data_IF_552325152530
#
_entry.id   IF_552325152530
#
_cell.length_a   1.000
_cell.length_b   1.000
_cell.length_c   1.000
_cell.angle_alpha   90.00
_cell.angle_beta   90.00
_cell.angle_gamma   90.00
#
_symmetry.space_group_name_H-M   'P 1'
#
loop_
_entity.id
_entity.type
_entity.pdbx_description
1 polymer ?
#
# COMPACT_ATOMS: atom_id res chain seq x y z
N UNK A 1 7.11 30.60 -14.08
CA UNK A 1 6.26 30.98 -12.88
C UNK A 1 6.48 29.17 -12.09
N UNK A 2 7.31 29.18 -11.20
CA UNK A 2 8.04 27.91 -10.72
C UNK A 2 6.83 27.04 -10.32
N UNK A 3 6.53 25.67 -10.78
CA UNK A 3 5.79 24.39 -10.16
C UNK A 3 7.06 24.06 -9.20
N UNK A 4 6.57 24.07 -7.95
CA UNK A 4 6.93 23.43 -6.36
C UNK A 4 7.57 22.53 -6.70
N UNK A 5 9.51 22.25 -6.15
CA UNK A 5 10.04 21.15 -6.78
C UNK A 5 9.09 19.91 -6.65
N UNK A 6 9.27 18.86 -8.03
CA UNK A 6 8.40 18.11 -7.66
C UNK A 6 9.30 16.91 -6.36
N UNK A 7 8.28 16.78 -5.59
CA UNK A 7 8.48 16.05 -4.14
C UNK A 7 8.60 14.28 -4.67
N UNK A 8 9.31 13.80 -5.36
CA UNK A 8 9.65 12.49 -5.64
C UNK A 8 8.96 11.61 -4.55
N UNK A 9 7.90 11.11 -4.54
CA UNK A 9 6.87 10.59 -4.17
C UNK A 9 7.04 9.25 -4.42
N UNK A 10 8.15 8.15 -3.27
CA UNK A 10 7.95 6.78 -3.57
C UNK A 10 6.79 6.10 -3.54
N UNK A 11 6.38 5.13 -4.28
CA UNK A 11 4.71 4.03 -3.87
C UNK A 11 5.73 2.82 -3.61
N UNK A 12 4.89 1.85 -2.56
CA UNK A 12 5.10 0.59 -2.33
C UNK A 12 4.32 -0.05 -3.20
N UNK A 13 4.43 -1.23 -4.37
CA UNK A 13 3.20 -2.09 -4.41
C UNK A 13 4.00 -3.36 -4.16
N UNK A 14 2.34 -4.41 -3.82
CA UNK A 14 2.60 -5.89 -3.77
C UNK A 14 1.24 -6.49 -4.64
N UNK A 15 1.23 -7.63 -4.99
CA UNK A 15 0.27 -8.18 -5.45
C UNK A 15 -0.80 -8.74 -4.44
N UNK A 16 -2.14 -8.60 -4.52
CA UNK A 16 -3.16 -9.16 -3.54
C UNK A 16 -2.87 -10.55 -3.72
N UNK A 17 -2.80 -11.65 -4.54
CA UNK A 17 -2.63 -12.51 -5.17
C UNK A 17 -1.17 -13.48 -4.12
N UNK A 18 -0.50 -12.54 -3.95
CA UNK A 18 0.93 -12.24 -2.70
C UNK A 18 0.35 -12.53 -1.21
N UNK A 19 -0.75 -11.96 -0.91
CA UNK A 19 -0.90 -11.85 0.51
C UNK A 19 -1.46 -13.40 1.10
N UNK A 20 -1.02 -13.45 2.20
CA UNK A 20 -1.54 -15.05 2.66
C UNK A 20 -3.29 -14.63 2.94
N UNK A 21 -3.57 -16.07 2.66
CA UNK A 21 -5.36 -16.16 2.72
C UNK A 21 -6.01 -15.50 4.20
N UNK A 22 -5.47 -16.09 5.08
CA UNK A 22 -6.29 -15.77 6.32
C UNK A 22 -6.21 -13.79 6.27
N UNK A 23 -4.57 -13.23 6.09
CA UNK A 23 -4.90 -11.68 5.74
C UNK A 23 -5.77 -11.16 5.07
N UNK A 24 -5.75 -11.79 4.07
CA UNK A 24 -6.57 -11.29 2.65
C UNK A 24 -8.05 -11.42 3.05
N UNK A 25 -8.87 -12.32 3.59
CA UNK A 25 -9.91 -12.59 4.44
C UNK A 25 -10.23 -11.72 5.22
N UNK A 26 -9.70 -10.76 5.97
CA UNK A 26 -9.63 -10.30 7.14
C UNK A 26 -9.41 -8.59 6.53
N UNK A 27 -8.67 -8.81 5.12
CA UNK A 27 -9.18 -6.90 4.88
C UNK A 27 -9.93 -6.59 4.22
N UNK A 28 -10.63 -5.11 5.46
CA UNK A 28 -11.48 -3.64 5.09
C UNK A 28 -11.33 -3.40 3.66
N UNK A 29 -12.63 -3.66 2.87
CA UNK A 29 -12.49 -2.69 1.70
C UNK A 29 -13.55 -1.77 1.64
N UNK A 30 -12.90 -0.29 1.11
CA UNK A 30 -14.25 1.04 1.06
C UNK A 30 -13.54 1.61 -0.25
N UNK A 31 -14.86 1.51 -0.90
CA UNK A 31 -15.14 2.42 -2.23
C UNK A 31 -15.18 3.94 -2.12
N UNK A 32 -14.52 4.39 -2.81
CA UNK A 32 -14.64 6.39 -2.60
C UNK A 32 -15.36 6.67 -3.99
N UNK A 33 -16.56 6.81 -3.91
CA UNK A 33 -17.17 7.58 -5.18
C UNK A 33 -17.33 8.61 -5.97
N UNK A 34 -16.09 9.53 -5.05
CA UNK A 34 -15.77 10.50 -5.80
C UNK A 34 -14.44 10.33 -7.21
N UNK A 35 -13.59 9.83 -6.67
CA UNK A 35 -12.42 9.22 -7.16
C UNK A 35 -12.53 7.67 -8.48
N UNK A 36 -13.40 7.34 -7.72
CA UNK A 36 -13.32 5.36 -8.17
C UNK A 36 -12.48 4.80 -7.84
N UNK A 37 -11.78 5.18 -6.59
CA UNK A 37 -10.51 4.05 -5.69
C UNK A 37 -11.38 3.16 -4.83
N UNK A 38 -10.36 2.01 -4.93
CA UNK A 38 -11.32 0.94 -4.31
C UNK A 38 -10.11 0.97 -3.26
N UNK A 39 -10.21 1.39 -2.06
CA UNK A 39 -9.50 1.19 -0.91
C UNK A 39 -9.28 -0.05 -0.17
N UNK A 40 -8.20 -0.65 0.57
CA UNK A 40 -7.98 -1.67 0.76
C UNK A 40 -7.55 -1.69 2.40
N UNK A 41 -7.44 -1.91 3.81
CA UNK A 41 -7.09 -2.17 4.91
C UNK A 41 -6.42 -3.43 5.69
N UNK A 42 -5.61 -4.05 5.77
CA UNK A 42 -4.61 -4.99 6.09
C UNK A 42 -4.98 -5.25 7.62
N UNK A 43 -5.22 -5.92 8.59
CA UNK A 43 -4.94 -6.29 9.62
C UNK A 43 -3.46 -5.94 9.95
N UNK A 44 -3.15 -5.42 10.74
CA UNK A 44 -1.85 -5.05 11.57
C UNK A 44 -0.80 -4.14 10.60
N UNK A 45 -1.55 -4.23 9.38
CA UNK A 45 -0.81 -3.28 8.37
C UNK A 45 -0.66 -1.84 8.94
N UNK A 46 -0.08 -0.59 9.08
CA UNK A 46 0.08 0.43 9.68
C UNK A 46 -0.92 1.60 8.58
N UNK A 47 -0.97 0.85 7.47
CA UNK A 47 -1.78 2.25 6.26
C UNK A 47 -2.31 1.57 5.39
N UNK A 48 -3.81 2.32 4.69
CA UNK A 48 -4.70 1.68 3.94
C UNK A 48 -3.78 1.76 2.32
N UNK A 49 -3.93 1.06 1.19
CA UNK A 49 -3.64 0.84 -0.32
C UNK A 49 -4.71 1.16 -0.91
N UNK A 50 -4.54 1.46 -2.46
CA UNK A 50 -5.18 1.35 -3.12
C UNK A 50 -5.41 -0.01 -3.92
N UNK A 51 -6.44 -0.56 -4.22
CA UNK A 51 -6.30 -2.01 -4.93
C UNK A 51 -6.57 -1.34 -6.73
N UNK A 52 -5.53 -1.61 -7.20
CA UNK A 52 -5.18 -1.64 -8.88
C UNK A 52 -6.30 -2.35 -9.44
N UNK A 53 -6.73 -2.30 -10.70
CA UNK A 53 -7.40 -3.21 -11.62
C UNK A 53 -6.37 -4.18 -12.07
N UNK A 54 -4.95 -4.20 -12.15
CA UNK A 54 -4.07 -5.43 -12.12
C UNK A 54 -4.02 -6.37 -11.17
N UNK A 55 -4.72 -6.06 -9.48
CA UNK A 55 -4.60 -6.55 -9.11
C UNK A 55 -3.57 -6.25 -7.97
N UNK A 56 -2.91 -5.53 -8.36
CA UNK A 56 -1.67 -5.03 -7.14
C UNK A 56 -2.49 -3.79 -6.05
N UNK A 57 -1.90 -3.65 -4.95
CA UNK A 57 -1.76 -2.70 -3.96
C UNK A 57 -0.82 -1.51 -3.94
N UNK A 58 -1.75 -0.68 -4.11
CA UNK A 58 -0.15 0.76 -4.39
C UNK A 58 -0.36 1.32 -2.97
N UNK A 59 0.54 1.46 -2.01
CA UNK A 59 0.46 2.46 -1.13
C UNK A 59 1.39 3.22 -1.05
N UNK A 60 1.08 4.45 -0.60
CA UNK A 60 2.41 5.77 -0.74
C UNK A 60 3.59 5.29 0.62
N UNK A 61 5.00 5.39 0.08
CA UNK A 61 5.76 5.30 0.56
C UNK A 61 5.94 5.90 1.92
N UNK A 62 5.97 5.86 2.82
CA UNK A 62 6.20 6.95 4.07
C UNK A 62 7.59 7.28 4.13
N UNK A 63 7.83 8.70 4.16
CA UNK A 63 8.92 9.23 4.61
C UNK A 63 9.42 9.46 6.27
N UNK A 64 8.13 9.07 7.27
CA UNK A 64 8.49 8.43 8.59
C UNK A 64 9.05 7.33 8.68
N UNK A 65 10.63 7.36 8.85
CA UNK A 65 11.11 6.26 9.55
C UNK A 65 10.54 4.96 10.04
N UNK A 66 9.64 5.33 11.22
CA UNK A 66 8.96 4.69 11.84
C UNK A 66 7.79 4.21 11.15
N UNK A 67 7.11 4.67 10.45
CA UNK A 67 5.67 3.33 9.77
C UNK A 67 6.46 3.10 8.92
N UNK A 68 7.47 3.39 8.17
CA UNK A 68 8.23 3.04 7.17
C UNK A 68 8.70 1.31 7.53
N UNK A 69 9.27 1.37 8.66
CA UNK A 69 9.83 0.30 9.63
C UNK A 69 8.56 -0.90 10.20
N UNK A 70 7.49 -0.30 10.28
CA UNK A 70 6.43 -1.01 10.60
C UNK A 70 5.65 -1.48 9.39
N UNK A 71 5.81 -0.83 8.34
CA UNK A 71 4.99 -1.03 7.28
C UNK A 71 6.14 -2.29 6.80
N UNK A 72 7.41 -2.20 6.62
CA UNK A 72 8.15 -3.00 5.77
C UNK A 72 8.43 -4.38 6.64
N UNK A 73 8.18 -3.78 7.95
CA UNK A 73 8.50 -5.35 8.86
C UNK A 73 7.39 -6.45 8.72
N UNK A 74 5.70 -5.49 8.53
CA UNK A 74 4.58 -6.61 8.10
C UNK A 74 4.42 -7.41 7.21
N UNK A 75 5.40 -6.69 5.63
CA UNK A 75 5.44 -7.14 4.59
C UNK A 75 5.92 -8.82 4.97
N UNK A 76 7.59 -8.31 5.95
CA UNK A 76 8.35 -9.42 5.85
C UNK A 76 8.14 -10.39 6.55
N UNK A 77 6.62 -9.73 7.52
CA UNK A 77 6.57 -10.84 8.50
C UNK A 77 5.18 -11.62 7.50
N UNK A 78 4.65 -11.43 6.64
CA UNK A 78 3.98 -12.03 6.00
C UNK A 78 4.81 -12.91 4.76
N UNK A 79 6.01 -12.49 4.82
CA UNK A 79 6.48 -13.48 3.42
C UNK A 79 5.66 -12.55 2.13
N UNK A 80 5.11 -11.23 2.09
CA UNK A 80 4.96 -10.50 1.31
C UNK A 80 5.76 -9.95 -0.09
N UNK A 81 6.08 -10.47 -1.38
CA UNK A 81 7.25 -9.87 -2.18
C UNK A 81 6.42 -8.07 -2.52
N UNK A 82 7.26 -7.16 -2.31
CA UNK A 82 7.38 -5.71 -2.84
C UNK A 82 8.21 -5.19 -3.48
N UNK A 83 7.81 -4.37 -4.07
CA UNK A 83 8.68 -3.37 -4.90
C UNK A 83 8.17 -1.90 -4.45
N UNK A 84 9.06 -1.26 -4.62
CA UNK A 84 9.14 0.67 -4.38
C UNK A 84 9.87 1.67 -5.74
N UNK A 85 8.84 2.27 -5.97
CA UNK A 85 9.15 2.79 -6.78
C UNK A 85 8.84 4.40 -7.26
N UNK A 86 9.75 5.22 -7.08
CA UNK A 86 9.83 6.73 -7.23
C UNK A 86 8.47 7.91 -7.77
#
# INVERSE_FOLDING_TARGET
>A
MERAGDVVSAYLYFNMSDVVEPVAKMAVRRNEALTGNRFIAFPGCPLEGIELEDGQIEMRFPRSEEIRTVLINWLVYWGTPFRVLP
#
